data_IF_029825444985
#
_entry.id   IF_029825444985
#
_cell.length_a   1.000
_cell.length_b   1.000
_cell.length_c   1.000
_cell.angle_alpha   90.00
_cell.angle_beta   90.00
_cell.angle_gamma   90.00
#
_symmetry.space_group_name_H-M   'P 1'
#
loop_
_entity.id
_entity.type
_entity.pdbx_description
1 polymer ?
#
# COMPACT_ATOMS: atom_id res chain seq x y z
N UNK A 1 41.32 -20.76 -25.56
CA UNK A 1 41.23 -20.98 -23.80
C UNK A 1 41.12 -19.66 -23.04
N UNK A 2 40.90 -18.30 -23.84
CA UNK A 2 40.36 -17.12 -23.31
C UNK A 2 38.64 -17.08 -23.40
N UNK A 3 37.68 -17.46 -24.87
CA UNK A 3 36.22 -17.49 -24.68
C UNK A 3 35.59 -18.23 -23.84
N UNK A 4 35.89 -19.38 -23.16
CA UNK A 4 35.26 -20.12 -22.68
C UNK A 4 35.36 -19.85 -21.03
N UNK A 5 36.07 -18.63 -20.54
CA UNK A 5 36.21 -18.13 -19.51
C UNK A 5 35.48 -17.14 -19.22
N UNK A 6 35.39 -16.44 -20.25
CA UNK A 6 33.89 -15.42 -20.87
C UNK A 6 32.73 -15.73 -20.62
N UNK A 7 32.50 -16.76 -20.82
CA UNK A 7 31.01 -17.68 -20.86
C UNK A 7 30.61 -18.19 -19.34
N UNK A 8 31.83 -18.46 -18.63
CA UNK A 8 31.33 -18.78 -17.28
C UNK A 8 30.85 -17.92 -16.17
N UNK A 9 31.66 -16.19 -16.86
CA UNK A 9 30.99 -15.08 -15.83
C UNK A 9 29.95 -14.82 -16.30
N UNK A 10 29.35 -15.19 -17.53
CA UNK A 10 28.31 -14.84 -17.37
C UNK A 10 27.07 -15.61 -17.24
N UNK A 11 26.93 -16.55 -16.47
CA UNK A 11 26.08 -17.42 -16.00
C UNK A 11 25.73 -17.64 -14.91
N UNK A 12 26.32 -16.72 -13.83
CA UNK A 12 26.22 -16.26 -12.35
C UNK A 12 25.65 -15.11 -11.95
N UNK A 13 25.05 -14.58 -13.08
CA UNK A 13 24.79 -13.27 -13.01
C UNK A 13 22.86 -13.21 -12.68
N UNK A 14 22.55 -14.36 -13.40
CA UNK A 14 21.21 -14.40 -13.72
C UNK A 14 20.21 -14.89 -12.67
N UNK A 15 20.70 -15.09 -10.90
CA UNK A 15 19.47 -15.39 -10.01
C UNK A 15 19.09 -14.66 -9.27
N UNK A 16 19.29 -13.09 -9.39
CA UNK A 16 17.94 -12.29 -8.79
C UNK A 16 17.01 -12.81 -8.33
N UNK A 17 16.69 -13.97 -7.68
CA UNK A 17 15.23 -14.01 -6.36
C UNK A 17 14.88 -12.73 -6.10
N UNK A 18 13.54 -12.60 -7.53
CA UNK A 18 13.04 -11.80 -7.12
C UNK A 18 11.96 -11.88 -5.97
N UNK A 19 12.11 -11.29 -4.64
CA UNK A 19 12.03 -11.06 -4.05
C UNK A 19 10.25 -10.21 -4.36
N UNK A 20 9.01 -10.91 -4.18
CA UNK A 20 8.22 -9.53 -4.19
C UNK A 20 7.82 -8.79 -3.35
N UNK A 21 7.51 -7.41 -4.08
CA UNK A 21 7.21 -6.58 -3.12
C UNK A 21 6.37 -6.97 -2.07
N UNK A 22 7.07 -6.41 -1.03
CA UNK A 22 6.25 -6.51 0.15
C UNK A 22 5.86 -5.11 0.79
N UNK A 23 4.74 -4.53 0.03
CA UNK A 23 4.30 -3.58 0.64
C UNK A 23 3.73 -3.65 2.16
N UNK A 24 4.90 -2.49 2.92
CA UNK A 24 4.99 -2.16 4.33
C UNK A 24 3.83 -1.83 4.93
N UNK A 25 4.03 -1.90 6.35
CA UNK A 25 2.66 -1.47 7.38
C UNK A 25 2.98 0.40 6.89
N UNK A 26 3.90 1.08 6.22
CA UNK A 26 4.14 2.40 6.54
C UNK A 26 3.42 2.62 4.91
N UNK A 27 4.04 1.83 3.99
CA UNK A 27 3.77 2.31 2.35
C UNK A 27 2.04 2.04 2.17
N UNK A 28 1.48 0.63 2.83
CA UNK A 28 0.42 0.48 2.76
C UNK A 28 -0.73 1.27 3.18
N UNK A 29 -0.29 2.20 4.39
CA UNK A 29 -0.62 3.52 5.00
C UNK A 29 -0.50 4.49 4.08
N UNK A 30 0.35 4.81 3.23
CA UNK A 30 0.33 5.68 2.48
C UNK A 30 -0.69 5.68 1.08
N UNK A 31 -0.11 4.49 0.73
CA UNK A 31 -1.83 4.43 -0.41
C UNK A 31 -2.97 4.30 -0.08
N UNK A 32 -3.27 3.85 1.22
CA UNK A 32 -4.59 4.41 2.32
C UNK A 32 -5.02 5.43 1.76
N UNK A 33 -3.81 6.10 2.57
CA UNK A 33 -4.28 8.12 2.45
C UNK A 33 -4.27 8.81 1.53
N UNK A 34 -2.92 8.48 0.07
CA UNK A 34 -3.84 8.89 -1.50
C UNK A 34 -5.19 8.02 -1.76
N UNK A 35 -5.06 7.16 -1.67
CA UNK A 35 -6.83 6.95 -2.31
C UNK A 35 -7.64 7.43 -1.33
N UNK A 36 -8.13 7.78 -0.32
CA UNK A 36 -8.76 8.30 0.35
C UNK A 36 -9.26 9.40 0.19
N UNK A 37 -8.00 10.65 -0.02
CA UNK A 37 -8.04 11.70 -0.08
C UNK A 37 -8.41 12.12 -2.03
N UNK A 38 -8.33 10.65 -2.70
CA UNK A 38 -8.92 11.09 -4.02
C UNK A 38 -10.36 11.06 -4.12
N UNK A 39 -10.90 10.68 -3.08
CA UNK A 39 -13.05 10.89 -3.00
C UNK A 39 -12.84 12.11 -2.50
N UNK A 40 -11.85 12.86 -1.96
CA UNK A 40 -12.26 14.34 -1.39
C UNK A 40 -11.49 15.57 -2.69
N UNK A 41 -11.62 15.32 -4.01
CA UNK A 41 -11.09 15.53 -5.17
C UNK A 41 -9.90 16.54 -4.52
N UNK A 42 -9.32 15.96 -3.73
CA UNK A 42 -7.81 16.45 -2.98
C UNK A 42 -8.02 17.79 -2.15
N UNK A 43 -9.24 18.16 -2.02
CA UNK A 43 -9.86 18.95 -0.71
C UNK A 43 -9.72 18.73 0.37
N UNK A 44 -9.45 17.22 0.83
CA UNK A 44 -9.75 16.66 2.03
C UNK A 44 -8.22 16.78 2.58
N UNK A 45 -8.36 16.56 4.08
CA UNK A 45 -7.30 16.30 4.89
C UNK A 45 -6.70 15.49 5.84
N UNK A 46 -5.71 14.89 5.82
CA UNK A 46 -5.09 13.59 6.88
C UNK A 46 -5.41 14.28 8.07
N UNK A 47 -6.47 14.11 9.25
CA UNK A 47 -6.35 14.40 10.36
C UNK A 47 -5.31 13.71 11.23
N UNK A 48 -5.51 12.39 11.17
CA UNK A 48 -4.79 11.35 11.85
C UNK A 48 -4.47 10.01 11.25
N UNK A 49 -3.21 9.49 11.59
CA UNK A 49 -2.22 8.89 10.70
C UNK A 49 -3.07 7.56 10.26
N UNK A 50 -2.98 6.85 9.51
CA UNK A 50 -3.59 5.51 9.33
C UNK A 50 -3.21 4.68 10.09
N UNK A 51 -4.02 4.14 9.77
CA UNK A 51 -3.67 2.45 10.86
C UNK A 51 -4.11 0.98 10.09
N UNK A 52 -3.17 0.18 10.07
CA UNK A 52 -3.21 -1.27 9.76
C UNK A 52 -3.90 -1.67 10.80
N UNK A 53 -5.29 -2.37 9.81
CA UNK A 53 -6.08 -2.75 11.46
C UNK A 53 -6.06 -4.49 11.11
N UNK A 54 -5.70 -4.93 9.85
CA UNK A 54 -5.59 -6.64 10.04
C UNK A 54 -4.58 -7.04 8.43
N UNK A 55 -4.11 -7.85 9.06
CA UNK A 55 -3.48 -8.20 8.09
C UNK A 55 -3.87 -10.06 7.45
N UNK A 56 -4.76 -10.16 6.28
CA UNK A 56 -4.32 -11.53 5.79
C UNK A 56 -3.21 -12.43 5.98
N UNK A 57 -3.54 -13.56 6.21
CA UNK A 57 -2.04 -14.58 5.95
C UNK A 57 -1.92 -14.88 4.85
N UNK A 58 -3.60 -15.63 3.95
CA UNK A 58 -3.44 -15.98 2.76
C UNK A 58 -2.80 -15.12 1.97
N UNK A 59 -3.58 -14.20 1.70
CA UNK A 59 -3.11 -12.99 0.40
C UNK A 59 -2.11 -11.82 0.89
N UNK A 60 -1.88 -11.87 2.09
CA UNK A 60 -1.12 -10.67 2.74
C UNK A 60 -1.66 -9.02 2.29
N UNK A 61 -2.84 -9.14 2.41
CA UNK A 61 -3.72 -7.90 2.17
C UNK A 61 -3.64 -7.47 3.45
N UNK A 62 -3.80 -6.33 3.12
CA UNK A 62 -4.00 -4.92 4.84
C UNK A 62 -5.22 -4.76 4.75
N UNK A 63 -5.97 -4.54 5.90
CA UNK A 63 -7.35 -3.70 5.72
C UNK A 63 -6.04 -2.74 6.47
N UNK A 64 -6.61 -1.22 6.29
CA UNK A 64 -5.75 -0.36 6.40
C UNK A 64 -7.29 1.18 6.71
N UNK A 65 -7.03 1.50 7.56
CA UNK A 65 -8.41 2.87 7.61
C UNK A 65 -7.41 4.15 7.72
N UNK A 66 -8.05 5.38 7.07
CA UNK A 66 -7.56 6.23 6.77
C UNK A 66 -8.22 7.19 7.20
N UNK A 67 -7.86 8.61 7.32
CA UNK A 67 -8.71 9.52 8.85
C UNK A 67 -8.81 10.97 8.17
N UNK A 68 -9.66 11.08 7.21
CA UNK A 68 -10.16 12.47 5.91
C UNK A 68 -10.85 13.04 7.12
N UNK A 69 -10.41 14.31 7.01
CA UNK A 69 -11.19 15.91 7.40
C UNK A 69 -11.44 16.33 6.09
N UNK A 70 -12.87 17.18 5.97
CA UNK A 70 -13.27 17.49 4.60
C UNK A 70 -14.34 18.80 5.01
N UNK A 71 -13.96 19.92 5.05
CA UNK A 71 -14.68 20.83 5.79
C UNK A 71 -14.77 20.86 7.32
N UNK A 72 -16.30 20.74 8.22
CA UNK A 72 -16.55 19.87 9.33
C UNK A 72 -16.35 18.78 9.62
N UNK A 73 -16.84 17.92 8.60
CA UNK A 73 -16.75 16.76 8.52
C UNK A 73 -15.51 15.81 8.70
N UNK A 74 -15.59 14.49 9.43
CA UNK A 74 -14.45 13.71 9.75
C UNK A 74 -14.77 12.50 9.33
N UNK A 75 -14.20 11.67 8.33
CA UNK A 75 -15.12 10.41 7.43
C UNK A 75 -13.14 9.52 8.35
N UNK A 76 -13.68 8.12 8.24
CA UNK A 76 -12.61 7.02 8.15
C UNK A 76 -13.22 6.02 6.71
N UNK A 77 -11.94 6.26 5.97
CA UNK A 77 -11.78 5.47 5.00
C UNK A 77 -11.32 4.26 5.16
N UNK A 78 -12.23 3.26 4.87
CA UNK A 78 -11.07 1.76 4.58
C UNK A 78 -10.83 1.36 3.27
N UNK A 79 -9.58 1.08 3.56
CA UNK A 79 -9.18 0.44 2.10
C UNK A 79 -8.85 -1.39 2.41
N UNK A 80 -8.64 -1.99 1.30
CA UNK A 80 -7.84 -3.09 1.12
C UNK A 80 -6.43 -2.67 0.33
N UNK A 81 -5.61 -2.99 0.77
CA UNK A 81 -3.75 -3.00 0.20
C UNK A 81 -3.61 -4.17 -0.05
N UNK A 82 -2.77 -4.51 -1.30
CA UNK A 82 -2.33 -5.76 -2.15
C UNK A 82 -1.04 -5.85 -1.54
N UNK A 83 -0.51 -6.87 -2.15
CA UNK A 83 0.93 -6.86 -2.44
C UNK A 83 1.82 -5.46 -2.83
N UNK A 84 1.51 -5.24 -3.75
CA UNK A 84 1.74 -4.16 -4.82
C UNK A 84 1.79 -3.02 -4.23
N UNK A 85 1.42 -2.52 -2.71
CA UNK A 85 0.42 -1.13 -2.52
C UNK A 85 -0.41 -0.58 -3.25
N UNK A 86 -1.72 -1.89 -3.87
CA UNK A 86 -2.51 -0.99 -4.75
C UNK A 86 -3.57 -0.75 -3.86
N UNK A 87 -4.33 0.23 -3.42
CA UNK A 87 -5.37 0.48 -2.46
C UNK A 87 -6.90 0.20 -2.95
N UNK A 88 -7.49 -0.29 -2.70
CA UNK A 88 -8.92 0.00 -3.17
C UNK A 88 -9.77 -0.09 -2.05
N UNK A 89 -11.05 0.68 -2.32
CA UNK A 89 -12.15 1.13 -1.65
C UNK A 89 -12.84 -0.30 -1.10
N UNK A 90 -13.27 -0.26 0.56
CA UNK A 90 -13.98 -1.10 0.88
C UNK A 90 -15.55 -0.52 1.90
N UNK A 91 -15.34 0.50 2.56
CA UNK A 91 -16.65 1.40 3.13
C UNK A 91 -15.83 2.57 3.52
N UNK A 92 -16.43 3.59 4.18
CA UNK A 92 -16.70 4.87 4.44
C UNK A 92 -17.89 5.00 5.37
N UNK A 93 -17.49 5.72 6.37
CA UNK A 93 -17.88 6.07 7.63
C UNK A 93 -17.62 7.34 8.19
N UNK A 94 -18.94 8.21 8.25
CA UNK A 94 -18.80 9.77 8.76
C UNK A 94 -18.35 9.15 10.58
N UNK A 95 -17.84 10.16 11.03
CA UNK A 95 -17.15 10.15 12.87
C UNK A 95 -17.95 11.01 12.95
N UNK A 96 -18.47 10.62 14.23
CA UNK A 96 -19.59 11.54 15.35
C UNK A 96 -21.38 11.87 15.00
N UNK A 97 -21.45 11.09 13.67
CA UNK A 97 -23.24 10.82 13.40
C UNK A 97 -23.60 9.76 14.11
#
# INVERSE_FOLDING_TARGET
>A
MKILLFLVLASVYSAAVLALPVCSDRDAKAASDEKALSYFRKQGEIFHPARVLKKHNTSRHKEVASYVKFGEKRYSIFTLVDTDCYARFIKRTRQGD
#
